data_IF_192971805557
#
_entry.id   IF_192971805557
#
_cell.length_a   1.000
_cell.length_b   1.000
_cell.length_c   1.000
_cell.angle_alpha   90.00
_cell.angle_beta   90.00
_cell.angle_gamma   90.00
#
_symmetry.space_group_name_H-M   'P 1'
#
loop_
_entity.id
_entity.type
_entity.pdbx_description
1 polymer ?
#
# COMPACT_ATOMS: atom_id res chain seq x y z
N UNK A 1 16.70 44.63 35.50
CA UNK A 1 17.80 43.35 35.10
C UNK A 1 18.68 43.47 34.35
N UNK A 2 19.47 42.75 34.34
CA UNK A 2 20.91 43.31 33.22
C UNK A 2 20.16 42.25 31.76
N UNK A 3 20.22 42.52 30.87
CA UNK A 3 20.25 41.52 29.64
C UNK A 3 20.64 40.03 29.67
N UNK A 4 22.20 40.20 30.41
CA UNK A 4 22.70 39.14 30.75
C UNK A 4 22.47 37.99 31.67
N UNK A 5 21.37 38.34 32.50
CA UNK A 5 20.31 37.73 33.43
C UNK A 5 18.98 37.62 32.92
N UNK A 6 18.87 37.83 31.85
CA UNK A 6 17.74 37.13 30.69
C UNK A 6 17.70 36.25 29.86
N UNK A 7 16.99 35.32 30.06
CA UNK A 7 16.84 34.22 29.16
C UNK A 7 15.65 33.92 28.29
N UNK A 8 15.52 34.05 26.88
CA UNK A 8 14.50 33.56 26.39
C UNK A 8 14.67 32.10 25.97
N UNK A 9 13.64 31.34 26.42
CA UNK A 9 13.60 30.16 26.49
C UNK A 9 12.67 28.91 25.65
N UNK A 10 12.76 28.27 25.00
CA UNK A 10 11.85 27.51 23.89
C UNK A 10 11.07 26.54 25.16
N UNK A 11 10.25 25.73 24.61
CA UNK A 11 9.50 24.59 25.22
C UNK A 11 10.64 23.51 24.71
N UNK A 12 11.13 22.69 26.25
CA UNK A 12 12.00 21.75 26.47
C UNK A 12 13.24 22.17 26.38
N UNK A 13 14.10 23.84 26.19
CA UNK A 13 15.30 24.12 26.92
C UNK A 13 15.39 24.08 27.83
N UNK A 14 16.87 23.40 28.62
CA UNK A 14 16.90 23.69 30.41
C UNK A 14 18.05 24.52 30.56
N UNK A 15 18.09 25.02 31.31
CA UNK A 15 18.65 25.57 32.16
C UNK A 15 19.38 25.32 33.78
N UNK A 16 20.51 25.52 33.58
CA UNK A 16 21.09 24.86 34.81
C UNK A 16 21.93 26.63 35.36
N UNK A 17 21.67 26.76 36.39
CA UNK A 17 21.11 27.75 37.66
C UNK A 17 22.69 27.61 38.45
N UNK A 18 22.96 28.64 39.10
CA UNK A 18 24.13 28.41 39.98
C UNK A 18 23.69 29.40 41.10
N UNK A 19 24.55 29.45 42.41
CA UNK A 19 24.60 30.84 42.98
C UNK A 19 24.88 32.43 42.23
N UNK A 20 25.26 31.54 41.19
CA UNK A 20 25.92 33.32 40.60
C UNK A 20 25.65 33.21 38.86
N UNK A 21 25.40 32.20 38.29
CA UNK A 21 25.45 31.58 37.15
C UNK A 21 24.30 31.07 36.47
N UNK A 22 23.96 31.49 35.61
CA UNK A 22 22.27 30.93 34.42
C UNK A 22 23.21 30.65 33.20
N UNK A 23 23.33 29.00 32.86
CA UNK A 23 23.67 28.44 32.24
C UNK A 23 23.01 27.26 31.08
N UNK A 24 22.90 27.19 29.79
CA UNK A 24 22.70 26.24 29.15
C UNK A 24 22.59 24.98 29.64
N UNK A 25 21.36 24.07 29.26
CA UNK A 25 21.89 22.91 30.24
C UNK A 25 21.15 21.74 29.22
N UNK A 26 20.90 22.30 28.42
CA UNK A 26 20.73 21.17 27.43
C UNK A 26 19.01 21.21 27.07
N UNK A 27 18.15 20.42 26.15
CA UNK A 27 17.36 20.04 25.79
C UNK A 27 16.73 18.48 26.36
N UNK A 28 15.34 18.58 26.85
CA UNK A 28 14.56 17.62 27.41
C UNK A 28 13.45 17.53 25.95
N UNK A 29 13.35 16.38 26.27
CA UNK A 29 12.37 15.43 25.51
C UNK A 29 10.57 16.21 25.55
N UNK A 30 10.11 17.46 24.50
CA UNK A 30 8.96 17.72 24.85
C UNK A 30 8.46 17.91 22.99
N UNK A 31 7.11 17.74 23.53
CA UNK A 31 6.38 18.02 21.86
C UNK A 31 4.76 18.84 22.53
N UNK A 32 3.95 18.77 21.13
CA UNK A 32 2.72 18.82 21.46
C UNK A 32 2.00 17.41 21.10
N UNK A 33 0.80 16.97 21.61
CA UNK A 33 0.31 15.63 21.25
C UNK A 33 -1.46 16.29 20.99
N UNK A 34 -1.68 16.02 20.02
CA UNK A 34 -3.31 16.42 20.06
C UNK A 34 -4.13 14.99 20.88
N UNK A 35 -5.21 15.63 20.98
CA UNK A 35 -6.17 14.48 21.46
C UNK A 35 -7.46 14.73 21.00
N UNK A 36 -8.33 14.40 20.43
CA UNK A 36 -9.51 13.84 20.09
C UNK A 36 -10.83 13.59 21.32
N UNK A 37 -12.03 13.73 20.67
CA UNK A 37 -13.00 13.53 21.56
C UNK A 37 -13.37 12.68 22.54
N UNK A 38 -12.62 11.28 21.58
CA UNK A 38 -12.61 10.33 22.47
C UNK A 38 -11.46 9.88 23.28
N UNK A 39 -10.26 11.04 23.87
CA UNK A 39 -8.93 10.96 24.24
C UNK A 39 -7.84 10.31 23.64
N UNK A 40 -8.23 9.64 22.42
CA UNK A 40 -7.42 9.16 21.41
C UNK A 40 -6.37 10.19 21.06
N UNK A 41 -4.94 10.17 20.92
CA UNK A 41 -3.67 10.62 20.70
C UNK A 41 -3.86 10.62 18.74
N UNK A 42 -4.24 11.78 18.46
CA UNK A 42 -4.19 12.21 17.07
C UNK A 42 -2.99 12.61 16.42
N UNK A 43 -1.96 11.15 15.57
CA UNK A 43 -1.19 11.99 14.31
C UNK A 43 -1.15 12.87 13.87
N UNK A 44 0.08 13.82 13.63
CA UNK A 44 -0.06 15.09 12.33
C UNK A 44 -0.30 14.44 11.45
N UNK A 45 -0.27 13.40 10.72
CA UNK A 45 -0.26 12.88 9.27
C UNK A 45 -2.23 13.30 9.03
N UNK A 46 -2.90 12.22 10.33
CA UNK A 46 -4.18 12.46 10.08
C UNK A 46 -4.33 13.96 9.99
N UNK A 47 -3.70 14.43 10.78
CA UNK A 47 -4.49 16.14 10.75
C UNK A 47 -3.89 17.21 9.05
N UNK A 48 -2.60 16.43 8.76
CA UNK A 48 -2.40 16.94 8.05
C UNK A 48 -3.16 16.73 6.45
N UNK A 49 -3.67 15.66 6.48
CA UNK A 49 -4.78 14.80 5.59
C UNK A 49 -6.14 15.78 5.89
N UNK A 50 -6.68 15.48 7.54
CA UNK A 50 -7.79 16.39 7.45
C UNK A 50 -7.76 17.92 6.44
N UNK A 51 -6.75 18.40 6.80
CA UNK A 51 -6.57 20.30 6.95
C UNK A 51 -6.75 19.83 4.81
N UNK A 52 -5.83 19.08 4.36
CA UNK A 52 -6.13 18.98 2.61
C UNK A 52 -7.20 18.61 2.29
N UNK A 53 -8.21 17.62 2.80
CA UNK A 53 -9.31 16.79 2.00
C UNK A 53 -10.28 18.44 2.75
N UNK A 54 -9.86 19.47 3.46
CA UNK A 54 -10.79 20.14 3.86
C UNK A 54 -10.44 21.78 3.28
N UNK A 55 -9.22 21.88 2.67
CA UNK A 55 -8.97 22.85 1.57
C UNK A 55 -8.90 23.12 0.18
N UNK A 56 -8.99 21.06 -0.27
CA UNK A 56 -8.79 20.94 -1.60
C UNK A 56 -9.97 20.08 -2.35
N UNK A 57 -10.53 19.26 -1.19
CA UNK A 57 -10.84 18.45 -1.82
C UNK A 57 -10.19 17.35 -1.98
N UNK A 58 -11.43 16.03 -2.12
CA UNK A 58 -10.98 15.32 -3.02
C UNK A 58 -11.25 14.62 -4.19
N UNK A 59 -10.85 13.39 -5.33
CA UNK A 59 -11.68 13.43 -6.51
C UNK A 59 -11.16 11.43 -6.42
N UNK A 60 -12.04 10.92 -6.16
CA UNK A 60 -11.77 9.49 -6.31
C UNK A 60 -12.03 8.82 -8.09
N UNK A 61 -11.10 8.45 -8.58
CA UNK A 61 -10.88 7.72 -10.04
C UNK A 61 -10.97 6.12 -10.02
N UNK A 62 -12.19 6.17 -10.75
CA UNK A 62 -12.07 4.28 -10.68
C UNK A 62 -12.37 3.82 -12.01
N UNK A 63 -11.11 2.53 -12.00
CA UNK A 63 -10.93 2.52 -13.60
C UNK A 63 -11.05 0.81 -13.47
N UNK A 64 -12.19 0.54 -14.59
CA UNK A 64 -12.01 -0.91 -14.72
C UNK A 64 -11.32 -1.78 -16.13
N UNK A 65 -10.74 -2.63 -16.12
CA UNK A 65 -9.40 -2.34 -16.91
C UNK A 65 -9.78 -4.18 -17.30
N UNK A 66 -9.89 -4.61 -18.72
CA UNK A 66 -9.34 -5.70 -18.82
C UNK A 66 -8.33 -6.10 -18.93
N UNK A 67 -7.72 -7.41 -18.44
CA UNK A 67 -6.75 -7.61 -18.48
C UNK A 67 -5.96 -7.78 -20.16
N UNK A 68 -6.88 -8.43 -20.44
CA UNK A 68 -6.50 -9.38 -22.32
C UNK A 68 -6.63 -7.85 -22.85
N UNK A 69 -7.53 -7.14 -22.87
CA UNK A 69 -7.47 -5.84 -24.00
C UNK A 69 -5.99 -4.71 -23.90
N UNK A 70 -6.15 -4.90 -22.73
CA UNK A 70 -5.25 -3.63 -21.88
C UNK A 70 -6.29 -2.43 -22.08
N UNK A 71 -7.73 -2.04 -22.17
CA UNK A 71 -8.60 -1.66 -22.10
C UNK A 71 -9.49 -1.22 -21.76
N UNK A 72 -10.06 0.01 -21.07
CA UNK A 72 -11.14 0.51 -20.20
C UNK A 72 -12.61 -0.88 -20.55
N UNK A 73 -12.95 -1.65 -19.75
CA UNK A 73 -14.37 -2.17 -19.58
C UNK A 73 -15.52 -1.56 -19.77
N UNK A 74 -15.16 -0.32 -18.94
CA UNK A 74 -16.48 0.39 -18.17
C UNK A 74 -15.75 1.90 -18.85
N UNK A 75 -17.18 3.11 -18.82
CA UNK A 75 -16.59 4.25 -18.76
C UNK A 75 -15.84 4.31 -17.18
N UNK A 76 -14.91 5.61 -17.19
CA UNK A 76 -14.22 5.62 -15.83
C UNK A 76 -15.40 6.52 -14.79
N UNK A 77 -15.78 5.91 -13.78
CA UNK A 77 -16.52 6.29 -12.22
C UNK A 77 -15.94 7.51 -11.68
N UNK A 78 -16.15 8.71 -11.64
CA UNK A 78 -15.38 9.68 -11.27
C UNK A 78 -16.27 10.52 -9.88
N UNK A 79 -15.39 9.98 -8.42
CA UNK A 79 -16.52 10.45 -7.44
C UNK A 79 -15.85 11.63 -7.11
N UNK A 80 -16.44 12.71 -7.14
CA UNK A 80 -15.57 14.22 -6.41
C UNK A 80 -16.59 14.46 -4.87
N UNK A 81 -15.73 15.03 -3.83
CA UNK A 81 -16.42 15.76 -2.96
C UNK A 81 -15.51 16.65 -2.21
N UNK A 82 -15.79 17.37 -1.73
CA UNK A 82 -15.86 18.99 -1.35
C UNK A 82 -15.00 20.20 -2.48
N UNK A 83 -14.84 18.86 -4.21
CA UNK A 83 -14.45 19.63 -4.95
C UNK A 83 -15.36 20.33 -6.30
N UNK A 84 -15.82 21.50 -5.94
CA UNK A 84 -17.34 21.62 -6.99
C UNK A 84 -17.15 21.75 -8.24
N UNK A 85 -15.90 22.62 -8.66
CA UNK A 85 -15.47 22.65 -10.26
C UNK A 85 -15.91 21.75 -11.08
N UNK A 86 -16.08 20.55 -11.05
CA UNK A 86 -16.17 19.29 -11.13
C UNK A 86 -17.94 18.81 -11.59
N UNK A 87 -18.53 19.23 -10.69
CA UNK A 87 -19.97 18.79 -10.19
C UNK A 87 -20.38 19.91 -11.63
N UNK A 88 -20.16 20.37 -11.52
CA UNK A 88 -21.18 21.56 -12.03
C UNK A 88 -20.71 22.39 -13.51
N UNK A 89 -19.34 21.77 -14.28
CA UNK A 89 -18.85 21.56 -15.09
C UNK A 89 -18.95 20.42 -16.39
N UNK A 90 -20.13 20.15 -16.95
CA UNK A 90 -20.16 18.32 -17.41
C UNK A 90 -19.37 18.80 -18.81
N UNK A 91 -18.81 19.67 -19.23
CA UNK A 91 -17.92 19.94 -20.24
C UNK A 91 -16.57 19.43 -19.88
N UNK A 92 -16.07 19.96 -18.43
CA UNK A 92 -14.63 19.37 -18.40
C UNK A 92 -14.55 17.97 -17.97
N UNK A 93 -16.06 17.71 -17.15
CA UNK A 93 -16.05 15.69 -16.94
C UNK A 93 -16.22 15.73 -18.11
N UNK A 94 -16.59 15.67 -19.24
CA UNK A 94 -16.13 14.87 -20.38
C UNK A 94 -15.25 14.91 -20.51
N UNK A 95 -14.30 16.14 -20.42
CA UNK A 95 -13.24 15.66 -21.43
C UNK A 95 -12.45 15.03 -20.60
N UNK A 96 -12.08 15.14 -19.13
CA UNK A 96 -11.92 14.18 -18.21
C UNK A 96 -11.87 12.81 -18.46
N UNK A 97 -13.17 12.32 -18.63
CA UNK A 97 -13.42 10.68 -19.01
C UNK A 97 -12.90 10.34 -20.28
N UNK A 98 -12.73 11.10 -21.22
CA UNK A 98 -11.86 11.18 -22.83
C UNK A 98 -10.82 11.23 -22.59
N UNK A 99 -9.99 11.84 -21.70
CA UNK A 99 -8.40 12.06 -21.42
C UNK A 99 -8.23 10.60 -20.54
N UNK A 100 -9.34 10.08 -19.22
CA UNK A 100 -8.39 9.07 -18.65
C UNK A 100 -8.31 7.77 -19.77
N UNK A 101 -9.63 7.95 -20.41
CA UNK A 101 -9.74 6.69 -21.59
C UNK A 101 -8.35 6.63 -22.51
N UNK A 102 -7.94 7.69 -23.01
CA UNK A 102 -6.87 8.23 -23.42
C UNK A 102 -5.40 7.42 -22.45
N UNK A 103 -5.31 8.07 -21.37
CA UNK A 103 -4.17 7.19 -20.82
C UNK A 103 -4.30 6.15 -20.04
N UNK A 104 -4.75 5.80 -19.37
CA UNK A 104 -4.97 3.88 -19.65
C UNK A 104 -4.66 3.62 -21.01
N UNK A 105 -5.46 3.37 -21.81
CA UNK A 105 -4.91 2.48 -23.47
C UNK A 105 -3.61 2.73 -23.39
N UNK A 106 -3.16 4.13 -23.19
CA UNK A 106 -1.54 3.69 -23.21
C UNK A 106 -0.41 3.37 -22.42
N UNK A 107 -0.79 3.68 -21.51
CA UNK A 107 0.14 3.58 -20.42
C UNK A 107 -0.27 1.62 -19.43
N UNK A 108 -1.58 1.51 -19.79
CA UNK A 108 -1.57 0.27 -18.72
C UNK A 108 -0.72 -1.11 -19.25
N UNK A 109 -0.67 -1.08 -20.73
CA UNK A 109 0.04 -2.12 -21.64
C UNK A 109 1.68 -2.19 -21.25
N UNK A 110 2.18 -1.45 -20.43
CA UNK A 110 3.23 -0.93 -20.12
C UNK A 110 4.25 -1.38 -19.04
N UNK A 111 3.65 -0.78 -18.00
CA UNK A 111 3.76 -0.73 -16.73
C UNK A 111 3.37 -1.58 -15.78
N UNK A 112 3.54 -1.94 -14.47
CA UNK A 112 2.90 -2.70 -13.10
C UNK A 112 2.00 -1.63 -12.71
N UNK A 113 0.93 -2.54 -12.34
CA UNK A 113 -0.82 -1.65 -11.58
C UNK A 113 0.11 -0.43 -10.52
N UNK A 114 0.84 -0.74 -9.71
CA UNK A 114 1.58 0.38 -8.89
C UNK A 114 1.83 1.65 -9.44
N UNK A 115 2.58 1.28 -10.39
CA UNK A 115 3.11 2.34 -11.33
C UNK A 115 2.09 3.11 -11.97
N UNK A 116 1.40 2.11 -12.57
CA UNK A 116 0.58 3.09 -13.25
C UNK A 116 -1.05 3.79 -12.27
N UNK A 117 -1.24 3.52 -11.28
CA UNK A 117 -2.14 4.16 -10.27
C UNK A 117 -1.20 5.24 -10.01
N UNK A 118 0.21 5.11 -9.46
CA UNK A 118 1.27 6.38 -9.39
C UNK A 118 1.33 7.79 -10.76
N UNK A 119 1.48 6.86 -11.97
CA UNK A 119 0.94 7.79 -13.35
C UNK A 119 -0.41 8.11 -13.68
N UNK A 120 -1.54 7.67 -12.91
CA UNK A 120 -2.72 8.07 -13.51
C UNK A 120 -3.10 9.10 -12.01
N UNK A 121 -2.56 9.06 -11.06
CA UNK A 121 -2.96 10.08 -9.92
C UNK A 121 -2.19 11.47 -10.53
N UNK A 122 -0.64 11.52 -10.98
CA UNK A 122 0.15 12.57 -11.23
C UNK A 122 -0.51 13.24 -12.51
N UNK A 123 -1.27 12.42 -13.49
CA UNK A 123 -1.66 12.81 -14.67
C UNK A 123 -3.05 13.30 -14.52
N UNK A 124 -3.97 12.81 -13.50
CA UNK A 124 -4.97 13.26 -13.23
C UNK A 124 -4.62 14.89 -12.25
N UNK A 125 -3.73 14.78 -11.20
CA UNK A 125 -3.60 15.77 -10.53
C UNK A 125 -3.26 17.29 -10.96
N UNK A 126 -2.26 16.72 -12.26
CA UNK A 126 -1.82 17.76 -13.52
C UNK A 126 -3.15 18.20 -13.91
N UNK A 127 -3.78 17.46 -14.91
CA UNK A 127 -5.47 18.12 -15.89
C UNK A 127 -6.12 18.75 -14.65
N UNK A 128 -6.36 18.35 -13.48
CA UNK A 128 -7.20 18.80 -12.54
C UNK A 128 -6.64 20.37 -12.12
N UNK A 129 -5.22 20.33 -12.07
CA UNK A 129 -4.64 21.75 -11.94
C UNK A 129 -4.74 22.58 -12.98
N UNK A 130 -4.57 22.54 -13.80
CA UNK A 130 -4.61 23.01 -15.09
C UNK A 130 -5.90 23.57 -15.54
N UNK A 131 -6.93 23.25 -15.60
CA UNK A 131 -7.91 23.51 -15.18
C UNK A 131 -9.05 24.45 -14.25
N UNK A 132 -8.62 24.06 -13.20
CA UNK A 132 -9.53 24.72 -12.18
C UNK A 132 -8.53 25.42 -11.38
N UNK A 133 -7.31 25.34 -11.22
CA UNK A 133 -6.32 25.99 -10.85
C UNK A 133 -5.66 25.45 -8.92
N UNK A 134 -6.68 23.87 -9.20
CA UNK A 134 -6.69 23.54 -7.41
C UNK A 134 -6.74 21.93 -7.46
N UNK A 135 -5.60 21.36 -6.55
CA UNK A 135 -5.04 20.30 -6.43
C UNK A 135 -5.58 19.18 -5.28
N UNK A 136 -6.91 19.07 -5.77
CA UNK A 136 -7.40 17.73 -4.70
C UNK A 136 -6.78 16.34 -4.65
N UNK A 137 -6.78 15.80 -3.48
CA UNK A 137 -6.27 15.14 -3.06
C UNK A 137 -7.25 13.87 -3.71
N UNK A 138 -5.97 13.41 -4.87
CA UNK A 138 -6.37 11.90 -5.65
C UNK A 138 -6.38 10.83 -5.35
N UNK A 139 -7.44 9.71 -5.83
CA UNK A 139 -7.06 8.58 -5.44
C UNK A 139 -8.18 7.38 -6.61
N UNK A 140 -6.78 6.84 -7.03
CA UNK A 140 -7.01 6.07 -7.89
C UNK A 140 -7.23 4.51 -7.40
N UNK A 141 -8.62 3.91 -7.95
CA UNK A 141 -8.99 2.86 -8.06
C UNK A 141 -8.97 1.88 -9.21
N UNK A 142 -8.11 0.81 -9.30
CA UNK A 142 -8.24 0.18 -10.75
C UNK A 142 -8.41 -1.28 -10.39
N UNK A 143 -9.44 -1.30 -11.22
CA UNK A 143 -10.25 -3.03 -10.69
C UNK A 143 -9.55 -3.57 -11.98
N UNK A 144 -9.02 -4.94 -12.15
CA UNK A 144 -8.75 -5.69 -12.99
C UNK A 144 -9.88 -6.87 -13.28
N UNK A 145 -10.36 -7.05 -14.77
CA UNK A 145 -11.29 -8.02 -14.89
C UNK A 145 -10.29 -9.01 -15.74
N UNK A 146 -10.88 -10.35 -15.67
CA UNK A 146 -9.83 -11.00 -17.29
C UNK A 146 -8.80 -11.70 -16.43
N UNK A 147 -8.34 -11.73 -15.19
CA UNK A 147 -7.23 -12.78 -14.82
C UNK A 147 -8.33 -14.01 -14.12
N UNK A 148 -7.58 -15.19 -14.63
CA UNK A 148 -8.13 -16.37 -13.56
C UNK A 148 -7.27 -16.57 -12.27
N UNK A 149 -8.44 -16.44 -11.56
CA UNK A 149 -8.03 -16.84 -10.14
C UNK A 149 -7.45 -17.80 -10.14
N UNK A 150 -6.06 -18.18 -10.33
CA UNK A 150 -5.42 -19.61 -9.76
C UNK A 150 -5.54 -19.50 -8.62
N UNK A 151 -6.92 -20.17 -7.65
CA UNK A 151 -7.07 -20.59 -6.90
C UNK A 151 -7.88 -22.09 -7.12
N UNK A 152 -7.21 -23.22 -7.49
CA UNK A 152 -7.66 -24.42 -8.06
C UNK A 152 -8.47 -25.22 -6.50
N UNK A 153 -9.69 -25.06 -6.42
CA UNK A 153 -10.28 -26.05 -5.56
C UNK A 153 -10.95 -27.02 -6.67
N UNK A 154 -9.78 -28.27 -6.90
CA UNK A 154 -10.13 -29.26 -7.58
C UNK A 154 -11.88 -29.26 -7.37
N UNK A 155 -12.58 -29.51 -8.59
CA UNK A 155 -13.83 -30.42 -8.15
C UNK A 155 -13.40 -31.90 -8.56
N UNK A 156 -13.73 -33.07 -7.47
CA UNK A 156 -13.51 -34.39 -7.59
C UNK A 156 -14.69 -34.80 -8.50
N UNK A 157 -14.03 -34.66 -9.76
CA UNK A 157 -15.28 -35.83 -10.54
C UNK A 157 -15.40 -36.77 -10.79
N UNK A 158 -16.02 -37.99 -10.16
CA UNK A 158 -16.04 -39.59 -10.73
C UNK A 158 -15.92 -39.57 -11.92
N UNK A 159 -15.15 -40.10 -12.99
CA UNK A 159 -15.88 -41.44 -13.81
C UNK A 159 -14.50 -42.35 -13.72
N UNK A 160 -15.56 -44.01 -14.50
CA UNK A 160 -14.78 -45.07 -14.12
C UNK A 160 -15.13 -45.32 -15.77
N UNK A 161 -13.99 -46.21 -16.21
CA UNK A 161 -14.24 -47.39 -17.80
C UNK A 161 -12.67 -47.36 -18.02
N UNK A 162 -12.73 -48.94 -18.47
CA UNK A 162 -11.76 -49.79 -18.41
C UNK A 162 -10.66 -49.73 -19.59
N UNK A 163 -9.30 -49.90 -19.57
CA UNK A 163 -8.68 -49.92 -20.72
C UNK A 163 -6.68 -50.40 -20.54
N UNK A 164 -6.72 -51.51 -20.99
CA UNK A 164 -5.51 -52.19 -21.26
C UNK A 164 -4.55 -51.29 -21.40
N UNK A 165 -3.31 -51.26 -21.50
CA UNK A 165 -1.63 -51.35 -21.87
C UNK A 165 -0.83 -50.90 -20.94
N UNK A 166 0.14 -51.96 -21.08
CA UNK A 166 1.69 -51.61 -20.37
C UNK A 166 2.73 -51.05 -20.78
N UNK A 167 3.29 -49.67 -20.58
CA UNK A 167 4.89 -49.58 -20.11
C UNK A 167 5.34 -48.74 -19.53
N UNK A 168 6.12 -48.95 -19.28
CA UNK A 168 7.46 -48.01 -18.03
C UNK A 168 6.76 -46.81 -17.40
N UNK A 169 6.08 -46.26 -16.02
CA UNK A 169 6.35 -45.21 -15.27
C UNK A 169 6.71 -45.73 -14.08
N UNK A 170 7.55 -45.02 -13.74
CA UNK A 170 8.24 -45.07 -12.07
C UNK A 170 6.83 -45.02 -11.25
N UNK A 171 6.51 -45.77 -10.37
CA UNK A 171 5.75 -45.83 -9.46
C UNK A 171 5.73 -44.74 -8.46
N UNK A 172 4.66 -44.51 -8.38
CA UNK A 172 4.19 -42.87 -7.69
C UNK A 172 4.16 -43.77 -6.29
N UNK A 173 5.36 -43.43 -5.62
CA UNK A 173 5.51 -43.78 -3.78
C UNK A 173 4.15 -43.46 -3.48
N UNK A 174 3.29 -44.11 -2.77
CA UNK A 174 2.42 -43.63 -1.48
C UNK A 174 2.85 -42.87 -0.72
N UNK A 175 2.03 -42.17 -0.69
CA UNK A 175 1.69 -40.88 0.55
C UNK A 175 2.72 -41.39 2.16
N UNK A 176 2.34 -42.62 2.58
CA UNK A 176 2.93 -43.48 3.65
C UNK A 176 3.99 -43.61 3.50
N UNK A 177 5.00 -44.02 2.17
CA UNK A 177 6.19 -44.34 1.95
C UNK A 177 6.94 -43.07 2.01
N UNK A 178 6.82 -42.30 1.25
CA UNK A 178 7.25 -40.87 1.30
C UNK A 178 7.10 -40.55 2.66
N UNK A 179 6.56 -40.44 4.13
CA UNK A 179 6.22 -40.13 5.35
C UNK A 179 7.61 -40.87 5.85
N UNK A 180 7.52 -42.42 6.02
CA UNK A 180 8.30 -43.24 6.31
C UNK A 180 10.09 -42.37 5.67
N UNK A 181 10.00 -42.43 4.58
CA UNK A 181 11.67 -42.39 4.10
C UNK A 181 12.07 -40.81 4.95
N UNK A 182 10.72 -39.60 4.88
CA UNK A 182 11.18 -38.37 5.48
C UNK A 182 11.35 -38.63 6.90
N UNK A 183 10.70 -39.35 7.60
CA UNK A 183 11.11 -39.52 9.13
C UNK A 183 12.29 -40.44 9.16
N UNK A 184 12.95 -40.90 8.70
CA UNK A 184 13.99 -42.35 8.16
C UNK A 184 15.49 -41.31 8.14
N UNK A 185 15.07 -39.96 7.33
CA UNK A 185 16.10 -38.79 6.87
C UNK A 185 16.01 -37.84 8.35
N UNK A 186 15.09 -37.90 8.48
CA UNK A 186 14.71 -36.66 9.89
C UNK A 186 15.37 -37.24 11.16
N UNK A 187 15.28 -38.54 11.61
CA UNK A 187 15.83 -39.48 12.61
C UNK A 187 17.32 -39.44 12.23
N UNK A 188 17.73 -39.87 11.13
CA UNK A 188 19.34 -39.58 10.77
C UNK A 188 20.19 -38.25 10.74
N UNK A 189 19.20 -37.26 10.36
CA UNK A 189 20.24 -35.87 11.08
C UNK A 189 19.90 -35.08 12.18
N UNK A 190 18.63 -35.95 12.69
CA UNK A 190 19.14 -35.81 14.45
C UNK A 190 19.43 -36.49 15.04
N UNK A 191 20.46 -37.82 14.76
CA UNK A 191 21.26 -38.94 15.14
C UNK A 191 23.15 -37.61 15.00
N UNK A 192 22.86 -37.28 13.96
CA UNK A 192 24.25 -36.40 13.07
C UNK A 192 24.44 -35.18 14.14
N UNK A 193 22.87 -34.40 14.74
CA UNK A 193 23.84 -33.59 15.20
C UNK A 193 23.82 -33.84 16.68
N UNK A 194 23.09 -34.86 17.37
CA UNK A 194 23.24 -35.41 18.23
C UNK A 194 24.65 -35.69 19.16
N UNK A 195 25.59 -35.95 17.92
CA UNK A 195 26.93 -37.02 17.96
C UNK A 195 27.91 -35.53 17.68
N UNK A 196 27.53 -34.75 17.60
CA UNK A 196 28.64 -33.13 17.02
C UNK A 196 29.27 -32.17 18.56
N UNK A 197 28.02 -32.68 19.46
CA UNK A 197 28.80 -32.41 20.72
C UNK A 197 29.40 -32.81 22.04
N UNK A 198 30.43 -33.37 21.85
CA UNK A 198 31.70 -33.48 22.16
C UNK A 198 33.01 -33.37 22.11
N UNK A 199 33.46 -32.25 22.84
CA UNK A 199 34.75 -31.90 23.07
C UNK A 199 35.52 -31.27 21.26
N UNK A 200 36.30 -30.26 21.67
CA UNK A 200 37.15 -29.66 22.29
C UNK A 200 37.51 -28.07 21.78
N UNK A 201 37.67 -27.33 22.39
CA UNK A 201 38.82 -26.63 22.85
C UNK A 201 38.41 -25.67 23.98
#
# INVERSE_FOLDING_TARGET
>A
IPRSHTANISNGEALAFTANTMEPAGTVPHGTVLVDQTGAIVSNIVVKDRLMLAEEGLVAVVLTVDKRSGNLATSPDIISRGFIYMRDNEELMNAFRTELRRAVGQRFKRIDLDRFKQELKEHVTHFLYENTGRSPIVIPVVNIIGGRSTNGEKPQGKNNSRGKASDDRPEEKTPEQEAEELQKRFQEMRAKLLNQDARTD
#
